data_IF_097298333575
#
_entry.id   IF_097298333575
#
_cell.length_a   1.000
_cell.length_b   1.000
_cell.length_c   1.000
_cell.angle_alpha   90.00
_cell.angle_beta   90.00
_cell.angle_gamma   90.00
#
_symmetry.space_group_name_H-M   'P 1'
#
loop_
_entity.id
_entity.type
_entity.pdbx_description
1 polymer ?
#
# COMPACT_ATOMS: atom_id res chain seq x y z
N UNK A 1 -75.45 47.41 40.20
CA UNK A 1 -75.51 47.36 41.33
C UNK A 1 -74.14 46.59 41.44
N UNK A 2 -73.74 47.22 42.43
CA UNK A 2 -71.98 46.49 42.52
C UNK A 2 -72.20 45.69 44.20
N UNK A 3 -71.99 44.38 43.98
CA UNK A 3 -72.16 43.75 45.53
C UNK A 3 -70.59 43.80 45.19
N UNK A 4 -70.16 44.74 46.85
CA UNK A 4 -68.48 44.44 46.89
C UNK A 4 -68.77 43.59 48.55
N UNK A 5 -68.74 41.99 48.02
CA UNK A 5 -68.36 41.51 49.29
C UNK A 5 -67.11 41.66 50.02
N UNK A 6 -66.96 42.16 50.83
CA UNK A 6 -65.87 42.89 52.07
C UNK A 6 -65.76 41.13 52.89
N UNK A 7 -65.17 40.41 52.43
CA UNK A 7 -64.62 39.18 53.40
C UNK A 7 -63.80 39.84 53.97
N UNK A 8 -64.07 39.57 55.24
CA UNK A 8 -63.01 39.92 56.66
C UNK A 8 -62.97 38.74 56.79
N UNK A 9 -61.38 38.58 56.48
CA UNK A 9 -60.53 37.28 56.75
C UNK A 9 -60.57 37.07 58.49
N UNK A 10 -60.52 36.21 59.16
CA UNK A 10 -60.97 35.85 60.18
C UNK A 10 -59.33 35.78 60.73
N UNK A 11 -58.85 36.58 62.20
CA UNK A 11 -56.97 36.41 62.20
C UNK A 11 -56.76 35.23 62.50
N UNK A 12 -57.11 34.12 62.41
CA UNK A 12 -56.40 32.66 62.16
C UNK A 12 -56.25 32.34 60.72
N UNK A 13 -56.82 32.70 59.84
CA UNK A 13 -56.67 32.42 58.40
C UNK A 13 -55.42 33.48 58.07
N UNK A 14 -55.23 34.69 58.56
CA UNK A 14 -54.63 35.67 58.56
C UNK A 14 -52.65 35.14 58.98
N UNK A 15 -53.28 34.89 60.12
CA UNK A 15 -52.24 34.03 60.80
C UNK A 15 -50.93 33.13 60.12
N UNK A 16 -52.16 31.96 59.58
CA UNK A 16 -51.52 31.23 58.54
C UNK A 16 -50.84 31.94 57.20
N UNK A 17 -51.70 32.96 56.67
CA UNK A 17 -51.23 33.31 55.43
C UNK A 17 -49.98 34.12 55.62
N UNK A 18 -49.28 34.80 56.96
CA UNK A 18 -48.70 35.94 57.21
C UNK A 18 -47.45 35.18 56.73
N UNK A 19 -46.65 33.99 57.02
CA UNK A 19 -45.49 33.58 56.72
C UNK A 19 -45.34 33.82 55.10
N UNK A 20 -45.97 33.50 54.27
CA UNK A 20 -46.44 33.17 52.65
C UNK A 20 -46.50 34.95 52.41
N UNK A 21 -47.03 35.50 52.86
CA UNK A 21 -47.58 37.48 52.68
C UNK A 21 -45.61 37.94 52.78
N UNK A 22 -45.02 37.29 54.15
CA UNK A 22 -44.20 37.64 54.22
C UNK A 22 -42.65 37.53 53.34
N UNK A 23 -42.94 36.47 52.92
CA UNK A 23 -42.25 35.95 51.76
C UNK A 23 -42.62 36.52 50.24
N UNK A 24 -43.70 37.10 50.08
CA UNK A 24 -43.76 37.84 48.55
C UNK A 24 -44.63 36.49 48.25
N UNK A 25 -44.88 35.70 48.30
CA UNK A 25 -45.25 34.36 47.71
C UNK A 25 -47.20 33.98 47.66
N UNK A 26 -47.72 35.17 48.08
CA UNK A 26 -49.10 35.23 47.83
C UNK A 26 -49.54 36.28 46.59
N UNK A 27 -51.02 35.75 45.98
CA UNK A 27 -51.22 36.56 44.90
C UNK A 27 -51.97 38.04 45.49
N UNK A 28 -52.13 38.43 43.97
CA UNK A 28 -52.53 39.95 44.67
C UNK A 28 -53.48 40.33 45.35
N UNK A 29 -54.72 39.44 44.96
CA UNK A 29 -55.84 39.72 45.41
C UNK A 29 -55.66 39.39 47.17
N UNK A 30 -55.27 38.03 47.67
CA UNK A 30 -54.80 37.67 48.65
C UNK A 30 -54.00 38.77 49.65
N UNK A 31 -52.88 39.16 48.83
CA UNK A 31 -52.03 40.79 49.27
C UNK A 31 -53.47 41.85 50.12
N UNK A 32 -54.08 42.18 49.13
CA UNK A 32 -54.70 43.01 49.41
C UNK A 32 -55.98 42.74 50.46
N UNK A 33 -56.48 41.62 50.99
CA UNK A 33 -56.98 41.34 51.98
C UNK A 33 -56.26 41.14 53.16
N UNK A 34 -55.04 40.99 52.85
CA UNK A 34 -54.03 40.95 54.28
C UNK A 34 -53.69 42.35 54.80
N UNK A 35 -53.17 43.30 53.65
CA UNK A 35 -53.01 44.88 54.11
C UNK A 35 -54.31 44.98 54.40
N UNK A 36 -55.16 44.73 54.19
CA UNK A 36 -56.94 45.81 54.38
C UNK A 36 -57.20 45.03 55.94
N UNK A 37 -56.95 43.50 56.61
CA UNK A 37 -56.99 43.19 57.75
C UNK A 37 -55.64 43.68 58.76
N UNK A 38 -54.28 44.10 57.88
CA UNK A 38 -53.43 44.11 59.08
C UNK A 38 -53.27 45.80 59.35
N UNK A 39 -54.00 46.27 58.81
CA UNK A 39 -54.52 47.91 58.96
C UNK A 39 -55.74 47.99 60.18
N UNK A 40 -56.16 47.16 60.48
CA UNK A 40 -57.68 46.82 61.01
C UNK A 40 -56.98 46.30 62.37
N UNK A 41 -56.09 45.17 62.62
CA UNK A 41 -55.77 44.51 63.61
C UNK A 41 -54.12 44.94 63.83
N UNK A 42 -53.89 45.14 65.29
CA UNK A 42 -52.69 45.50 65.70
C UNK A 42 -51.87 43.94 65.83
N UNK A 43 -52.47 42.88 66.41
CA UNK A 43 -52.16 41.85 66.97
C UNK A 43 -51.65 41.08 65.75
N UNK A 44 -52.38 40.82 64.62
CA UNK A 44 -51.69 40.54 63.37
C UNK A 44 -50.46 41.45 63.41
N UNK A 45 -50.58 42.80 62.55
CA UNK A 45 -49.50 43.48 62.53
C UNK A 45 -48.21 42.51 63.65
N UNK A 46 -48.31 42.78 64.83
CA UNK A 46 -47.14 42.92 64.84
C UNK A 46 -46.75 41.31 65.11
N UNK A 47 -47.50 40.47 64.61
CA UNK A 47 -46.93 38.46 64.46
C UNK A 47 -46.03 38.99 62.90
N UNK A 48 -46.35 39.74 61.73
CA UNK A 48 -45.67 39.66 60.89
C UNK A 48 -44.40 40.67 60.98
N UNK A 49 -44.33 41.99 62.27
CA UNK A 49 -42.85 42.42 62.20
C UNK A 49 -42.07 41.26 63.16
N UNK A 50 -42.36 40.46 63.53
CA UNK A 50 -41.89 39.12 64.43
C UNK A 50 -41.18 38.06 63.18
N UNK A 51 -42.33 37.96 62.08
CA UNK A 51 -41.94 37.31 61.33
C UNK A 51 -40.64 37.58 60.30
N UNK A 52 -40.98 39.12 59.82
CA UNK A 52 -40.05 40.06 59.07
C UNK A 52 -38.42 39.92 59.77
N UNK A 53 -38.71 40.50 60.85
CA UNK A 53 -37.16 40.49 62.08
C UNK A 53 -36.70 39.16 61.99
N UNK A 54 -37.27 37.98 61.98
CA UNK A 54 -36.87 36.37 62.25
C UNK A 54 -35.97 36.43 61.13
N UNK A 55 -36.63 36.79 59.50
CA UNK A 55 -35.71 36.91 58.42
C UNK A 55 -35.21 37.78 57.75
N UNK A 56 -34.76 39.17 58.61
CA UNK A 56 -34.05 40.36 58.63
C UNK A 56 -32.79 39.31 58.91
N UNK A 57 -31.51 39.75 58.11
CA UNK A 57 -30.60 38.43 57.76
C UNK A 57 -29.95 39.21 59.29
N UNK A 58 -29.52 38.51 60.25
CA UNK A 58 -28.42 38.54 61.61
C UNK A 58 -27.46 39.27 60.97
N UNK A 59 -26.89 40.49 61.00
CA UNK A 59 -25.64 40.68 60.72
C UNK A 59 -24.85 39.67 62.01
N UNK A 60 -24.56 38.57 61.52
CA UNK A 60 -23.59 37.75 61.47
C UNK A 60 -21.79 38.49 61.12
N UNK A 61 -21.15 39.14 61.82
CA UNK A 61 -20.11 39.70 61.51
C UNK A 61 -19.58 38.93 60.59
N UNK A 62 -19.33 39.53 59.21
CA UNK A 62 -18.08 38.52 57.55
C UNK A 62 -17.56 37.56 58.30
N UNK A 63 -17.73 36.22 58.78
CA UNK A 63 -17.06 34.94 58.45
C UNK A 63 -16.86 35.18 57.02
N UNK A 64 -15.28 35.55 57.06
CA UNK A 64 -14.30 35.29 55.92
C UNK A 64 -14.84 34.54 54.45
N UNK A 65 -15.35 35.42 53.62
CA UNK A 65 -14.99 34.66 52.39
C UNK A 65 -13.52 34.01 51.87
N UNK A 66 -12.43 34.37 52.81
CA UNK A 66 -11.55 33.61 52.28
C UNK A 66 -11.34 32.15 52.16
N UNK A 67 -12.94 30.88 52.93
CA UNK A 67 -12.60 29.70 52.86
C UNK A 67 -13.39 29.00 51.40
N UNK A 68 -14.11 29.77 50.96
CA UNK A 68 -14.91 29.28 49.66
C UNK A 68 -13.57 29.69 48.22
N UNK A 69 -12.71 30.62 48.83
CA UNK A 69 -12.16 30.90 47.78
C UNK A 69 -10.62 29.41 47.83
N UNK A 70 -10.76 29.69 48.95
CA UNK A 70 -9.38 28.47 49.21
C UNK A 70 -9.67 26.93 49.40
N UNK A 71 -11.31 26.53 49.40
CA UNK A 71 -11.58 25.33 48.91
C UNK A 71 -12.27 25.84 47.30
N UNK A 72 -11.96 26.45 46.76
CA UNK A 72 -12.14 26.69 44.92
C UNK A 72 -10.82 26.73 44.78
N UNK A 73 -9.86 27.24 45.36
CA UNK A 73 -8.57 27.02 44.81
C UNK A 73 -7.71 25.73 45.07
N UNK A 74 -7.87 25.39 46.34
CA UNK A 74 -7.61 23.71 46.56
C UNK A 74 -8.26 22.79 45.04
N UNK A 75 -9.51 23.01 45.26
CA UNK A 75 -10.02 22.20 43.78
C UNK A 75 -9.37 21.78 42.57
N UNK A 76 -8.98 23.30 42.46
CA UNK A 76 -8.58 23.84 41.01
C UNK A 76 -7.12 23.25 41.21
N UNK A 77 -6.47 23.36 42.30
CA UNK A 77 -5.05 22.83 42.06
C UNK A 77 -4.70 21.08 42.20
N UNK A 78 -5.60 20.67 42.60
CA UNK A 78 -5.81 18.72 42.53
C UNK A 78 -6.24 18.70 41.15
N UNK A 79 -7.39 19.12 40.41
CA UNK A 79 -7.69 19.11 38.81
C UNK A 79 -6.30 19.72 38.01
N UNK A 80 -5.55 20.38 38.66
CA UNK A 80 -4.43 20.73 37.78
C UNK A 80 -3.12 19.76 37.81
N UNK A 81 -3.05 18.95 39.61
CA UNK A 81 -2.22 17.92 39.04
C UNK A 81 -2.79 16.86 38.71
N UNK A 82 -3.96 16.44 38.92
CA UNK A 82 -4.62 15.53 38.42
C UNK A 82 -4.00 15.31 36.74
N UNK A 83 -4.58 16.94 36.09
CA UNK A 83 -4.19 17.01 34.49
C UNK A 83 -2.73 16.65 34.01
N UNK A 84 -1.86 17.10 34.96
CA UNK A 84 -0.31 17.40 34.72
C UNK A 84 -0.17 15.78 35.01
N UNK A 85 -0.51 14.73 35.78
CA UNK A 85 -0.26 13.42 36.30
C UNK A 85 -0.80 12.27 35.14
N UNK A 86 -2.21 12.85 34.14
CA UNK A 86 -2.74 12.22 33.33
C UNK A 86 -1.90 12.29 32.02
N UNK A 87 -1.50 13.97 32.09
CA UNK A 87 -0.74 13.89 30.57
C UNK A 87 0.51 13.24 30.76
N UNK A 88 0.80 13.29 31.86
CA UNK A 88 2.59 12.54 31.90
C UNK A 88 2.30 11.06 32.02
N UNK A 89 1.30 10.43 32.57
CA UNK A 89 1.66 9.18 32.34
C UNK A 89 0.69 8.98 30.60
N UNK A 90 -0.04 9.54 30.16
CA UNK A 90 -0.38 9.91 28.40
C UNK A 90 1.18 9.69 27.62
N UNK A 91 1.67 10.98 28.17
CA UNK A 91 3.18 11.00 27.32
C UNK A 91 3.78 9.80 27.60
N UNK A 92 4.50 9.68 28.77
CA UNK A 92 5.09 8.29 29.21
C UNK A 92 4.46 6.95 28.22
N UNK A 93 3.44 6.67 28.29
CA UNK A 93 2.54 5.56 27.58
C UNK A 93 3.18 5.58 26.05
N UNK A 94 3.37 7.20 25.45
CA UNK A 94 3.58 7.29 23.62
C UNK A 94 4.64 7.32 23.72
N UNK A 95 5.81 7.49 24.97
CA UNK A 95 7.42 7.56 24.83
C UNK A 95 7.48 5.92 24.63
N UNK A 96 6.66 4.97 25.52
CA UNK A 96 6.56 3.79 25.45
C UNK A 96 6.64 3.27 23.95
N UNK A 97 5.31 3.69 23.26
CA UNK A 97 5.00 2.62 22.44
C UNK A 97 5.78 3.46 20.99
N UNK A 98 6.62 4.56 20.62
CA UNK A 98 6.99 5.39 20.27
C UNK A 98 8.83 3.97 20.21
N UNK A 99 9.24 4.28 21.55
CA UNK A 99 10.24 3.08 21.75
C UNK A 99 10.39 1.55 20.72
N UNK A 100 9.06 1.12 21.38
CA UNK A 100 8.31 -0.10 20.63
C UNK A 100 8.53 -0.31 19.14
N UNK A 101 7.86 0.82 18.67
CA UNK A 101 7.71 0.87 17.35
C UNK A 101 9.05 1.29 16.84
N UNK A 102 10.11 1.85 17.73
CA UNK A 102 11.27 2.12 16.65
C UNK A 102 12.13 0.65 16.58
N UNK A 103 12.27 -0.06 17.68
CA UNK A 103 13.14 -1.23 17.83
C UNK A 103 12.25 -1.81 16.94
N UNK A 104 10.96 -2.03 16.60
CA UNK A 104 10.54 -3.26 15.69
C UNK A 104 10.57 -2.69 14.17
N UNK A 105 10.61 -1.39 13.56
CA UNK A 105 11.15 -0.90 12.52
C UNK A 105 12.70 -0.96 12.09
N UNK A 106 13.40 -0.02 13.08
CA UNK A 106 14.74 0.26 13.01
C UNK A 106 15.70 -0.96 13.66
N UNK A 107 15.21 -1.33 14.40
CA UNK A 107 16.23 -2.44 15.17
C UNK A 107 16.01 -4.31 14.64
N UNK A 108 14.34 -4.37 14.98
CA UNK A 108 14.36 -5.42 14.42
C UNK A 108 14.01 -5.80 12.92
N UNK A 109 13.32 -4.95 12.00
CA UNK A 109 13.21 -4.74 10.97
C UNK A 109 11.80 -5.70 10.37
N UNK A 110 11.56 -5.50 9.09
CA UNK A 110 10.51 -6.81 8.57
C UNK A 110 10.97 -7.49 7.14
N UNK A 111 10.57 -8.32 7.03
CA UNK A 111 11.01 -8.98 6.03
C UNK A 111 10.76 -9.02 4.66
N UNK A 112 11.63 -8.51 3.19
CA UNK A 112 11.51 -7.57 2.05
C UNK A 112 10.36 -8.95 1.21
N UNK A 113 9.91 -8.22 0.71
CA UNK A 113 8.30 -9.19 -0.21
C UNK A 113 9.21 -9.36 -0.77
N UNK A 114 10.16 -8.63 -1.88
CA UNK A 114 10.72 -8.90 -3.11
C UNK A 114 12.05 -8.00 -3.23
N UNK A 115 12.46 -8.06 -4.56
CA UNK A 115 13.18 -6.86 -5.43
C UNK A 115 12.83 -6.57 -6.39
N UNK A 116 12.53 -5.06 -6.98
CA UNK A 116 12.26 -4.58 -7.72
C UNK A 116 13.36 -4.70 -9.46
N UNK A 117 14.30 -4.90 -9.02
CA UNK A 117 15.48 -5.47 -10.45
C UNK A 117 16.68 -5.96 -9.55
N UNK A 118 17.34 -6.92 -10.51
CA UNK A 118 18.58 -7.58 -9.61
C UNK A 118 19.76 -7.91 -10.80
N UNK A 119 20.93 -7.40 -10.82
CA UNK A 119 21.94 -7.74 -11.67
C UNK A 119 23.18 -8.62 -10.65
N UNK A 120 23.30 -10.17 -11.54
CA UNK A 120 24.07 -10.92 -11.31
C UNK A 120 25.45 -11.57 -11.94
N UNK A 121 26.32 -11.36 -10.93
CA UNK A 121 27.98 -11.63 -11.73
C UNK A 121 28.51 -12.63 -10.42
N UNK A 122 29.70 -13.45 -11.33
CA UNK A 122 30.73 -14.26 -10.92
C UNK A 122 32.00 -13.10 -10.50
N UNK A 123 32.03 -13.02 -9.59
CA UNK A 123 33.85 -12.08 -8.59
C UNK A 123 34.38 -13.44 -7.76
N UNK A 124 35.70 -13.19 -8.83
CA UNK A 124 36.74 -13.74 -8.10
C UNK A 124 37.04 -13.53 -6.45
N UNK A 125 37.27 -14.08 -5.23
CA UNK A 125 36.99 -13.85 -4.23
C UNK A 125 38.75 -13.49 -3.95
N UNK A 126 38.94 -12.43 -3.20
CA UNK A 126 40.87 -11.80 -3.33
C UNK A 126 41.27 -12.86 -2.24
N UNK A 127 42.37 -13.80 -2.77
CA UNK A 127 43.09 -14.46 -1.90
C UNK A 127 42.93 -16.12 -2.32
N UNK A 128 41.44 -15.93 -2.65
CA UNK A 128 41.38 -17.47 -2.57
C UNK A 128 40.95 -18.02 -4.04
N UNK A 129 40.81 -19.24 -4.63
CA UNK A 129 40.29 -19.80 -6.12
C UNK A 129 38.63 -20.00 -6.12
N UNK A 130 38.58 -19.33 -4.68
CA UNK A 130 36.68 -19.73 -4.61
C UNK A 130 36.40 -18.28 -5.80
N UNK A 131 35.01 -18.95 -6.47
CA UNK A 131 33.82 -17.81 -7.23
C UNK A 131 33.04 -17.48 -6.21
N UNK A 132 32.42 -16.54 -6.06
CA UNK A 132 31.67 -15.75 -5.34
C UNK A 132 30.47 -15.23 -6.21
N UNK A 133 29.42 -15.64 -5.90
CA UNK A 133 27.96 -15.19 -6.99
C UNK A 133 28.01 -13.78 -5.98
N UNK A 134 27.88 -12.49 -6.68
CA UNK A 134 27.69 -11.09 -6.56
C UNK A 134 26.29 -10.77 -6.69
N UNK A 135 25.18 -10.36 -6.48
CA UNK A 135 23.85 -9.62 -6.53
C UNK A 135 23.21 -8.35 -5.96
N UNK A 136 23.49 -7.70 -7.17
CA UNK A 136 23.03 -6.29 -6.18
C UNK A 136 21.42 -5.99 -7.17
N UNK A 137 21.47 -4.83 -6.59
CA UNK A 137 20.02 -4.32 -7.07
C UNK A 137 19.15 -3.88 -6.75
N UNK A 138 18.01 -3.13 -6.62
CA UNK A 138 16.94 -2.64 -6.13
C UNK A 138 15.79 -3.31 -5.31
N UNK A 139 15.25 -2.85 -3.71
CA UNK A 139 14.55 -3.19 -3.33
C UNK A 139 12.67 -2.38 -4.11
N UNK A 140 12.06 -3.44 -3.54
CA UNK A 140 10.68 -3.18 -4.15
C UNK A 140 10.30 -1.49 -3.25
N UNK A 141 11.10 -1.55 -2.14
CA UNK A 141 10.42 -0.07 -1.26
C UNK A 141 11.67 1.00 -1.58
N UNK A 142 10.89 1.97 -2.59
CA UNK A 142 11.97 3.11 -2.60
C UNK A 142 12.83 3.85 -1.47
N UNK A 143 12.01 3.39 -0.24
CA UNK A 143 12.60 4.24 1.41
C UNK A 143 13.00 3.18 2.04
N UNK A 144 13.59 1.99 1.76
CA UNK A 144 13.98 0.99 2.51
C UNK A 144 15.66 0.45 2.34
N UNK A 145 16.46 -0.66 3.18
CA UNK A 145 17.46 -0.53 3.44
C UNK A 145 17.78 -2.15 3.46
N UNK A 146 18.61 -2.73 2.62
CA UNK A 146 19.05 -4.09 2.98
C UNK A 146 19.33 -3.99 5.07
N UNK A 147 19.07 -5.26 5.50
CA UNK A 147 19.97 -5.01 6.52
C UNK A 147 20.25 -6.42 7.23
N UNK A 148 19.34 -7.66 7.24
CA UNK A 148 20.42 -8.65 7.11
C UNK A 148 20.36 -9.61 5.89
N UNK A 149 20.73 -10.93 5.87
CA UNK A 149 20.62 -11.48 4.74
C UNK A 149 20.54 -12.74 5.13
N UNK A 150 19.28 -13.60 4.76
CA UNK A 150 19.24 -15.47 5.02
C UNK A 150 19.36 -16.22 4.18
N UNK A 151 20.12 -17.30 4.44
CA UNK A 151 20.54 -17.94 3.30
C UNK A 151 19.73 -19.56 3.79
N UNK A 152 18.61 -19.91 3.31
CA UNK A 152 17.89 -21.22 3.56
C UNK A 152 18.88 -22.43 2.35
N UNK A 153 19.15 -23.80 3.02
CA UNK A 153 19.69 -24.83 1.78
C UNK A 153 18.33 -25.96 2.38
N UNK A 154 18.00 -26.33 1.29
CA UNK A 154 17.42 -27.14 0.97
C UNK A 154 18.13 -27.99 0.12
N UNK A 155 18.64 -29.03 0.69
CA UNK A 155 19.10 -30.19 -0.79
C UNK A 155 20.04 -29.65 -1.22
N UNK A 156 20.09 -29.57 -2.31
CA UNK A 156 21.08 -29.00 -3.92
C UNK A 156 20.36 -27.31 -3.93
N UNK A 157 19.70 -26.80 -3.66
CA UNK A 157 18.88 -25.61 -4.16
C UNK A 157 19.31 -24.29 -2.78
N UNK A 158 20.15 -23.58 -2.83
CA UNK A 158 19.87 -22.14 -1.90
C UNK A 158 18.71 -21.03 -2.46
N UNK A 159 18.36 -20.79 -1.41
CA UNK A 159 17.67 -19.56 -1.45
C UNK A 159 17.86 -17.79 -0.25
N UNK A 160 17.94 -17.04 -1.31
CA UNK A 160 18.30 -15.77 -0.54
C UNK A 160 17.63 -15.23 -0.15
N UNK A 161 16.93 -14.79 1.04
CA UNK A 161 16.51 -13.88 1.47
C UNK A 161 16.98 -12.62 2.22
N UNK A 162 16.28 -11.62 2.33
CA UNK A 162 16.89 -10.20 3.43
C UNK A 162 15.66 -9.61 4.18
N UNK A 163 15.83 -9.10 5.41
CA UNK A 163 15.30 -8.49 6.08
C UNK A 163 15.56 -6.77 5.26
N UNK A 164 14.83 -5.94 5.96
CA UNK A 164 14.75 -4.40 5.46
C UNK A 164 13.95 -3.63 6.74
N UNK A 165 14.31 -2.29 6.71
CA UNK A 165 14.13 -1.31 7.28
C UNK A 165 14.16 0.20 6.47
N UNK A 166 13.22 0.40 7.38
CA UNK A 166 12.97 1.94 6.65
C UNK A 166 14.31 2.97 6.75
N UNK A 167 14.93 3.66 5.45
CA UNK A 167 16.08 4.23 5.19
C UNK A 167 15.93 5.61 6.42
N UNK A 168 17.38 5.84 6.93
CA UNK A 168 17.60 6.91 7.80
C UNK A 168 17.67 8.07 6.56
N UNK A 169 17.66 9.64 6.94
CA UNK A 169 17.54 10.74 5.90
C UNK A 169 19.16 10.85 5.35
N UNK A 170 20.00 9.97 5.49
CA UNK A 170 20.85 10.47 5.05
C UNK A 170 21.62 9.16 3.93
N UNK A 171 20.92 7.88 4.49
CA UNK A 171 21.65 6.37 3.72
C UNK A 171 21.16 6.21 2.35
N UNK A 172 22.03 5.76 1.84
CA UNK A 172 21.97 5.49 0.46
C UNK A 172 20.14 4.22 0.46
N UNK A 173 19.81 4.52 -0.85
CA UNK A 173 18.22 3.96 -0.32
C UNK A 173 17.93 2.96 -1.75
N UNK A 174 17.01 1.93 -1.42
CA UNK A 174 16.74 1.21 -2.04
C UNK A 174 17.46 1.11 -2.99
N UNK A 175 18.85 0.25 -2.41
CA UNK A 175 20.07 -0.92 -2.91
C UNK A 175 20.46 -1.93 -2.08
N UNK A 176 20.77 -2.53 -2.77
CA UNK A 176 20.97 -4.09 -2.27
C UNK A 176 22.45 -5.11 -2.09
N UNK A 177 23.15 -5.33 -1.96
CA UNK A 177 24.11 -5.66 -2.14
C UNK A 177 24.67 -7.56 -1.39
N UNK A 178 24.75 -8.49 -1.91
CA UNK A 178 24.78 -9.92 -1.47
C UNK A 178 25.70 -10.07 -2.00
N UNK A 179 27.11 -10.74 -0.79
CA UNK A 179 28.31 -12.06 -1.75
C UNK A 179 27.54 -13.26 -1.42
N UNK A 180 27.94 -14.02 -1.98
CA UNK A 180 27.25 -15.53 -1.58
C UNK A 180 28.13 -16.63 -2.37
N UNK A 181 29.23 -17.20 -1.43
CA UNK A 181 30.06 -18.71 -1.85
C UNK A 181 29.17 -19.71 -2.04
N UNK A 182 29.26 -19.78 -3.97
CA UNK A 182 28.41 -21.17 -4.06
C UNK A 182 29.38 -22.47 -3.11
N UNK A 183 28.66 -23.51 -2.13
CA UNK A 183 28.84 -24.75 -2.10
C UNK A 183 28.99 -25.75 -3.21
N UNK A 184 29.76 -26.41 -3.42
CA UNK A 184 30.18 -27.73 -4.83
C UNK A 184 28.54 -28.31 -4.71
N UNK A 185 27.76 -28.55 -3.84
CA UNK A 185 26.39 -28.97 -3.01
C UNK A 185 25.49 -28.41 -4.24
N UNK A 186 25.59 -26.73 -4.32
CA UNK A 186 24.94 -26.60 -4.65
C UNK A 186 24.65 -26.14 -6.14
N UNK A 187 23.14 -26.57 -6.88
CA UNK A 187 22.70 -26.02 -8.37
C UNK A 187 22.26 -25.18 -8.74
N UNK A 188 21.48 -25.43 -7.57
CA UNK A 188 20.43 -23.52 -7.61
C UNK A 188 20.69 -22.86 -6.50
N UNK A 189 20.12 -21.16 -7.03
CA UNK A 189 20.45 -20.43 -6.28
C UNK A 189 19.08 -19.56 -6.46
N UNK A 190 18.69 -19.17 -5.52
CA UNK A 190 17.45 -18.15 -5.67
C UNK A 190 17.62 -16.87 -4.52
N UNK A 191 16.91 -15.84 -5.46
CA UNK A 191 17.11 -14.66 -4.70
C UNK A 191 15.64 -14.56 -4.24
N UNK A 192 15.27 -14.88 -3.46
CA UNK A 192 13.88 -14.60 -3.10
C UNK A 192 13.01 -15.87 -4.32
N UNK A 193 12.19 -15.61 -5.45
CA UNK A 193 11.13 -16.31 -6.54
C UNK A 193 11.99 -16.21 -7.38
N UNK A 194 12.99 -15.42 -7.43
CA UNK A 194 14.06 -15.23 -8.88
C UNK A 194 15.12 -16.72 -8.65
N UNK A 195 15.14 -16.81 -9.98
CA UNK A 195 16.97 -18.20 -9.92
C UNK A 195 17.72 -17.36 -10.50
N UNK A 196 18.69 -17.26 -9.44
CA UNK A 196 19.42 -16.25 -9.71
C UNK A 196 21.30 -16.76 -10.32
N UNK A 197 21.17 -18.11 -10.28
CA UNK A 197 22.34 -18.99 -10.76
C UNK A 197 21.58 -20.70 -11.07
N UNK A 198 21.83 -21.40 -12.16
CA UNK A 198 21.75 -22.77 -12.18
C UNK A 198 22.97 -23.41 -12.74
N UNK A 199 23.29 -24.55 -12.24
CA UNK A 199 23.53 -25.65 -13.53
C UNK A 199 24.87 -24.30 -13.91
N UNK A 200 25.45 -23.86 -13.02
CA UNK A 200 27.03 -22.85 -13.31
C UNK A 200 26.76 -21.86 -14.17
N UNK A 201 25.11 -21.70 -14.65
CA UNK A 201 25.32 -20.10 -15.71
C UNK A 201 23.99 -19.56 -14.79
N UNK A 202 24.62 -18.41 -14.45
CA UNK A 202 23.82 -17.00 -14.35
C UNK A 202 22.61 -17.06 -14.98
N UNK A 203 21.89 -16.44 -14.40
CA UNK A 203 19.59 -16.14 -14.81
C UNK A 203 19.98 -14.63 -14.65
N UNK A 204 19.93 -13.90 -15.77
CA UNK A 204 19.15 -12.39 -15.45
C UNK A 204 17.96 -12.25 -15.59
N UNK A 205 17.52 -11.57 -14.94
CA UNK A 205 16.09 -10.97 -14.54
C UNK A 205 15.27 -11.06 -15.37
N UNK A 206 15.99 -10.66 -16.95
CA UNK A 206 15.23 -10.63 -17.91
C UNK A 206 14.61 -11.75 -18.46
N UNK A 207 15.74 -13.03 -18.02
CA UNK A 207 15.22 -14.55 -18.14
C UNK A 207 14.27 -14.81 -17.23
N UNK A 208 14.22 -14.69 -16.15
CA UNK A 208 13.17 -15.18 -14.98
C UNK A 208 11.65 -14.58 -15.66
N UNK A 209 11.66 -13.18 -16.04
CA UNK A 209 10.86 -12.40 -16.22
C UNK A 209 9.83 -13.04 -17.49
N UNK A 210 10.87 -13.65 -18.61
CA UNK A 210 9.82 -13.70 -19.64
C UNK A 210 9.60 -15.28 -19.30
N UNK A 211 10.54 -16.30 -18.86
CA UNK A 211 10.07 -17.75 -17.99
C UNK A 211 9.00 -17.97 -17.83
N UNK A 212 9.05 -16.92 -16.60
CA UNK A 212 7.56 -16.87 -15.83
C UNK A 212 6.00 -16.58 -16.72
N UNK A 213 6.41 -16.57 -17.85
CA UNK A 213 4.89 -16.44 -18.82
C UNK A 213 4.81 -17.96 -20.01
N UNK A 214 5.76 -18.79 -20.03
CA UNK A 214 5.91 -20.30 -20.29
C UNK A 214 4.42 -20.69 -20.39
N UNK A 215 3.66 -20.65 -21.47
CA UNK A 215 2.40 -21.40 -21.22
C UNK A 215 2.42 -22.75 -22.33
N UNK A 216 1.35 -23.93 -21.94
CA UNK A 216 1.39 -25.15 -22.46
C UNK A 216 -0.07 -24.67 -24.17
N UNK A 217 -0.64 -23.40 -23.80
CA UNK A 217 -1.68 -23.52 -24.93
C UNK A 217 -1.32 -22.14 -25.58
N UNK A 218 -1.68 -21.96 -27.16
CA UNK A 218 -1.98 -20.87 -28.04
C UNK A 218 -3.29 -20.60 -27.90
N UNK A 219 -3.99 -21.38 -27.74
CA UNK A 219 -5.50 -20.98 -27.45
C UNK A 219 -5.75 -20.24 -26.23
N UNK A 220 -4.66 -20.10 -25.13
CA UNK A 220 -5.02 -19.01 -24.07
C UNK A 220 -4.40 -17.80 -24.65
N UNK A 221 -5.35 -17.04 -25.16
CA UNK A 221 -5.09 -15.52 -25.70
C UNK A 221 -4.35 -14.33 -24.53
N UNK A 222 -4.84 -14.77 -23.21
CA UNK A 222 -4.43 -14.08 -22.10
C UNK A 222 -3.00 -13.98 -21.56
N UNK A 223 -2.65 -15.51 -21.86
CA UNK A 223 -1.20 -15.84 -21.40
C UNK A 223 -0.39 -15.59 -22.60
N UNK A 224 -0.70 -15.34 -23.97
CA UNK A 224 -0.01 -15.26 -25.08
C UNK A 224 0.15 -13.34 -25.43
N UNK A 225 -0.73 -12.68 -24.83
CA UNK A 225 -0.42 -11.30 -24.82
C UNK A 225 0.20 -11.11 -23.08
N UNK A 226 0.10 -11.69 -21.96
CA UNK A 226 1.41 -11.61 -21.14
C UNK A 226 2.77 -12.31 -21.58
N UNK A 227 2.72 -12.99 -22.59
CA UNK A 227 4.16 -13.23 -23.08
C UNK A 227 4.95 -12.37 -23.71
N UNK A 228 3.93 -11.82 -24.79
CA UNK A 228 4.32 -11.25 -25.97
C UNK A 228 4.70 -9.72 -24.97
N UNK A 229 4.06 -9.17 -23.87
CA UNK A 229 4.91 -7.85 -23.85
C UNK A 229 5.82 -8.26 -22.45
N UNK A 230 5.79 -9.56 -21.89
CA UNK A 230 7.20 -9.72 -21.26
C UNK A 230 8.21 -9.84 -22.25
N UNK A 231 8.48 -9.90 -23.51
CA UNK A 231 9.48 -10.00 -24.26
C UNK A 231 9.64 -8.67 -25.29
N UNK A 232 8.68 -7.74 -24.89
CA UNK A 232 8.95 -6.32 -25.39
C UNK A 232 8.26 -6.49 -26.41
N UNK A 233 7.18 -7.12 -27.26
CA UNK A 233 6.66 -7.24 -29.02
C UNK A 233 5.90 -5.60 -29.10
N UNK A 234 5.10 -5.08 -28.24
CA UNK A 234 5.12 -4.14 -28.68
C UNK A 234 5.81 -2.55 -28.71
N UNK A 235 6.60 -2.73 -27.30
CA UNK A 235 7.58 -1.31 -27.69
C UNK A 235 8.83 -2.22 -29.06
N UNK A 236 9.14 -2.82 -29.92
CA UNK A 236 10.06 -3.15 -30.03
C UNK A 236 9.53 -3.37 -31.53
N UNK A 237 8.38 -3.84 -32.01
CA UNK A 237 7.70 -3.87 -33.21
C UNK A 237 6.99 -2.71 -33.59
N UNK A 238 6.14 -2.16 -32.62
CA UNK A 238 4.56 -0.93 -32.84
C UNK A 238 3.38 -2.08 -32.51
N UNK A 239 2.79 -1.37 -32.93
CA UNK A 239 1.23 -2.07 -32.85
C UNK A 239 0.85 -2.89 -33.96
N UNK A 240 0.05 -4.25 -33.02
CA UNK A 240 0.00 -5.30 -34.43
C UNK A 240 -1.44 -5.65 -33.58
N UNK A 241 -1.68 -6.54 -34.43
CA UNK A 241 -3.08 -7.48 -34.02
C UNK A 241 -2.72 -8.85 -34.16
N UNK A 242 -2.94 -9.73 -32.67
CA UNK A 242 -3.19 -11.28 -33.10
C UNK A 242 -4.13 -12.02 -33.56
N UNK A 243 -3.69 -13.03 -34.66
CA UNK A 243 -4.11 -14.22 -35.49
C UNK A 243 -4.50 -15.16 -34.54
N UNK A 244 -4.73 -16.05 -34.39
CA UNK A 244 -4.55 -17.29 -33.64
C UNK A 244 -5.53 -18.67 -34.51
N UNK A 245 -4.38 -19.59 -35.25
CA UNK A 245 -4.96 -20.00 -35.56
C UNK A 245 -4.34 -21.79 -35.05
N UNK A 246 -5.75 -22.44 -34.32
CA UNK A 246 -5.84 -23.18 -33.20
C UNK A 246 -6.36 -24.55 -33.74
N UNK A 247 -7.37 -24.35 -35.21
CA UNK A 247 -7.58 -25.69 -35.46
C UNK A 247 -7.22 -26.99 -36.38
N UNK A 248 -5.56 -26.61 -36.81
CA UNK A 248 -4.59 -27.92 -37.50
C UNK A 248 -3.46 -27.66 -37.13
N UNK A 249 -2.50 -28.26 -37.12
CA UNK A 249 -1.11 -28.18 -36.83
C UNK A 249 -0.77 -28.06 -38.13
N UNK A 250 0.39 -26.95 -37.94
CA UNK A 250 1.01 -26.79 -37.29
C UNK A 250 0.19 -25.81 -36.06
N UNK A 251 -0.35 -25.67 -34.96
CA UNK A 251 -0.77 -24.31 -34.42
C UNK A 251 -0.01 -23.48 -34.62
N UNK A 252 -0.60 -21.86 -35.60
CA UNK A 252 -0.10 -20.89 -35.70
C UNK A 252 -0.32 -19.26 -34.67
N UNK A 253 0.55 -18.66 -34.65
CA UNK A 253 0.08 -16.74 -34.21
C UNK A 253 1.26 -16.22 -34.78
N UNK A 254 0.22 -14.87 -35.72
CA UNK A 254 -0.21 -14.77 -36.52
C UNK A 254 -0.02 -13.16 -36.07
N UNK A 255 1.21 -12.25 -36.10
CA UNK A 255 1.36 -10.84 -35.90
C UNK A 255 0.94 -9.86 -37.15
N UNK A 256 -0.07 -9.13 -37.02
CA UNK A 256 -0.90 -8.70 -38.07
C UNK A 256 0.28 -6.70 -37.50
N UNK A 257 0.99 -6.10 -38.28
CA UNK A 257 1.35 -4.90 -37.67
C UNK A 257 0.48 -4.33 -38.77
N UNK A 258 0.35 -2.71 -38.72
CA UNK A 258 -0.74 -2.00 -39.14
C UNK A 258 0.47 -0.84 -39.75
N UNK A 259 1.48 -0.59 -39.66
CA UNK A 259 2.51 -0.01 -40.13
C UNK A 259 3.72 -0.55 -41.07
N UNK A 260 3.99 0.26 -42.68
CA UNK A 260 5.14 -0.12 -43.10
C UNK A 260 6.46 -0.19 -42.62
N UNK A 261 6.88 -1.09 -42.84
CA UNK A 261 8.20 -1.35 -42.20
C UNK A 261 9.28 -0.52 -43.22
N UNK A 262 10.65 -0.01 -42.87
CA UNK A 262 11.40 0.64 -42.92
C UNK A 262 12.63 0.23 -43.57
N UNK A 263 12.69 -0.87 -42.56
CA UNK A 263 14.22 -1.63 -43.17
C UNK A 263 13.28 -3.31 -42.59
N UNK A 264 13.49 -4.01 -43.80
CA UNK A 264 12.46 -4.90 -43.72
C UNK A 264 13.61 -6.15 -43.33
N UNK A 265 14.86 -6.14 -43.80
CA UNK A 265 16.10 -7.27 -43.42
C UNK A 265 15.81 -7.45 -42.28
N UNK A 266 16.39 -6.03 -41.09
CA UNK A 266 16.38 -5.87 -39.86
C UNK A 266 14.58 -6.32 -39.35
N UNK A 267 14.01 -6.16 -39.62
CA UNK A 267 12.97 -6.60 -39.18
C UNK A 267 12.69 -7.63 -39.06
N UNK A 268 12.48 -8.26 -40.18
CA UNK A 268 12.91 -9.46 -40.19
C UNK A 268 13.48 -10.78 -39.26
N UNK A 269 14.87 -10.14 -39.34
CA UNK A 269 15.60 -10.92 -38.44
C UNK A 269 15.36 -10.74 -37.37
N UNK A 270 14.88 -9.76 -36.67
CA UNK A 270 14.92 -9.88 -35.67
C UNK A 270 13.35 -10.52 -34.93
N UNK A 271 12.43 -10.10 -36.14
CA UNK A 271 11.30 -11.01 -35.65
C UNK A 271 11.31 -12.94 -35.48
N UNK A 272 12.62 -13.22 -36.44
CA UNK A 272 12.74 -14.83 -36.23
C UNK A 272 13.35 -14.99 -34.99
N UNK A 273 14.16 -13.70 -34.03
CA UNK A 273 15.02 -13.99 -33.12
C UNK A 273 13.86 -14.36 -31.67
N UNK A 274 12.54 -13.33 -32.40
CA UNK A 274 11.46 -12.90 -31.10
C UNK A 274 10.85 -14.13 -30.90
N UNK A 275 10.50 -14.62 -32.48
CA UNK A 275 10.05 -16.13 -32.67
C UNK A 275 10.59 -17.06 -32.04
N UNK A 276 11.48 -17.63 -32.02
CA UNK A 276 12.06 -18.38 -30.71
C UNK A 276 11.88 -18.44 -29.55
N UNK A 277 12.02 -17.23 -29.05
CA UNK A 277 11.45 -17.28 -27.80
C UNK A 277 9.97 -17.46 -28.00
N UNK A 278 9.05 -17.08 -28.65
CA UNK A 278 7.41 -17.74 -28.30
C UNK A 278 7.22 -19.07 -28.83
N UNK A 279 7.73 -19.48 -29.64
CA UNK A 279 8.02 -21.26 -30.14
C UNK A 279 8.73 -21.82 -28.96
N UNK A 280 9.43 -21.58 -28.18
CA UNK A 280 10.26 -22.20 -27.04
C UNK A 280 9.34 -22.35 -25.73
N UNK A 281 8.59 -21.12 -25.98
CA UNK A 281 7.50 -20.90 -24.31
C UNK A 281 6.12 -21.40 -24.63
N UNK A 282 6.18 -21.38 -25.60
CA UNK A 282 4.63 -22.01 -26.19
C UNK A 282 4.29 -23.30 -26.43
N UNK A 283 4.09 -24.42 -25.79
CA UNK A 283 4.59 -25.74 -25.51
C UNK A 283 4.15 -26.15 -27.20
N UNK A 284 2.69 -25.86 -27.64
CA UNK A 284 2.18 -26.12 -28.60
C UNK A 284 2.13 -25.25 -29.65
N UNK A 285 2.97 -24.37 -30.12
CA UNK A 285 2.98 -23.44 -31.05
C UNK A 285 3.88 -23.90 -31.66
N UNK A 286 3.53 -24.19 -33.27
CA UNK A 286 4.70 -24.52 -33.96
C UNK A 286 5.14 -23.68 -35.08
N UNK A 287 4.43 -22.91 -35.62
CA UNK A 287 4.71 -21.65 -36.20
C UNK A 287 4.22 -19.82 -36.23
N UNK A 288 5.34 -19.05 -35.84
CA UNK A 288 4.93 -17.63 -36.11
C UNK A 288 4.97 -16.87 -37.43
N UNK A 289 3.89 -16.28 -37.58
CA UNK A 289 3.72 -15.10 -38.62
C UNK A 289 3.52 -13.83 -38.38
N UNK A 290 3.73 -12.89 -39.44
CA UNK A 290 4.18 -11.76 -39.57
C UNK A 290 3.39 -11.50 -40.76
N UNK A 291 2.91 -10.38 -40.85
CA UNK A 291 2.55 -9.61 -41.54
C UNK A 291 2.38 -7.56 -41.72
N UNK A 292 2.89 -7.35 -42.79
CA UNK A 292 2.84 -5.82 -42.37
C UNK A 292 2.77 -5.18 -43.91
N UNK A 293 2.28 -4.00 -44.22
CA UNK A 293 1.97 -3.24 -45.47
C UNK A 293 3.32 -3.20 -45.96
N UNK A 294 3.42 -3.52 -47.71
CA UNK A 294 4.65 -3.08 -47.74
C UNK A 294 4.57 -1.76 -48.12
N UNK A 295 6.02 -1.23 -48.20
CA UNK A 295 6.68 0.21 -48.32
C UNK A 295 6.36 0.85 -49.72
N UNK A 296 5.44 1.75 -49.66
CA UNK A 296 5.42 2.43 -51.51
C UNK A 296 6.67 2.81 -51.66
N UNK A 297 7.32 2.12 -52.59
CA UNK A 297 8.16 3.27 -53.56
C UNK A 297 7.98 4.30 -54.28
N UNK A 298 8.12 5.43 -54.20
CA UNK A 298 7.65 6.20 -55.22
C UNK A 298 8.39 6.26 -56.83
N UNK A 299 8.87 5.67 -57.27
CA UNK A 299 10.34 5.47 -57.86
C UNK A 299 10.11 4.50 -59.43
N UNK A 300 9.70 3.44 -58.66
CA UNK A 300 10.07 2.30 -58.90
C UNK A 300 8.60 2.03 -60.13
N UNK A 301 8.85 1.43 -61.81
CA UNK A 301 8.10 1.45 -62.56
C UNK A 301 7.29 -0.06 -62.13
N UNK A 302 7.74 -1.32 -60.91
CA UNK A 302 7.26 -2.51 -60.37
C UNK A 302 6.74 -2.31 -59.22
N UNK A 303 5.89 -1.23 -58.96
CA UNK A 303 5.56 -0.85 -57.80
C UNK A 303 4.33 -2.07 -57.50
N UNK A 304 4.34 -2.61 -56.12
CA UNK A 304 3.59 -3.64 -55.73
C UNK A 304 1.46 -2.72 -55.22
N UNK A 305 0.96 -3.42 -55.51
CA UNK A 305 -0.01 -2.59 -55.36
C UNK A 305 -0.16 -1.76 -53.94
N UNK A 306 -0.90 -0.97 -53.71
CA UNK A 306 -0.82 0.27 -52.87
C UNK A 306 -1.29 -0.38 -51.33
N UNK A 307 -2.05 -1.51 -51.18
CA UNK A 307 -2.63 -2.44 -50.64
C UNK A 307 -2.21 -3.58 -50.56
N UNK A 308 -1.05 -4.04 -51.10
CA UNK A 308 0.39 -5.21 -50.97
C UNK A 308 0.32 -5.19 -49.17
N UNK A 309 -0.14 -6.57 -49.07
CA UNK A 309 1.06 -7.02 -47.11
C UNK A 309 1.89 -8.13 -47.87
N UNK A 310 2.94 -7.95 -47.17
CA UNK A 310 3.81 -8.86 -46.77
C UNK A 310 3.47 -9.61 -46.02
N UNK A 311 4.03 -11.02 -46.03
CA UNK A 311 3.99 -12.12 -44.98
C UNK A 311 4.87 -13.02 -44.89
N UNK A 312 5.30 -12.82 -43.87
CA UNK A 312 6.69 -14.22 -43.66
C UNK A 312 6.13 -15.19 -42.28
N UNK A 313 6.87 -16.32 -42.46
CA UNK A 313 6.50 -17.05 -41.43
C UNK A 313 8.12 -17.62 -41.22
N UNK A 314 7.90 -18.40 -39.97
CA UNK A 314 8.80 -18.80 -39.08
C UNK A 314 8.63 -20.01 -38.54
N UNK A 315 8.89 -21.66 -38.33
CA UNK A 315 8.27 -22.54 -37.76
C UNK A 315 9.70 -22.99 -36.90
N UNK A 316 8.97 -23.64 -35.81
CA UNK A 316 9.77 -24.40 -34.82
C UNK A 316 11.13 -25.32 -35.40
N UNK A 317 11.09 -26.07 -36.57
CA UNK A 317 11.89 -26.33 -36.97
C UNK A 317 13.23 -25.68 -37.61
N UNK A 318 12.72 -24.23 -38.50
CA UNK A 318 13.79 -23.18 -38.70
C UNK A 318 14.30 -23.04 -37.62
N UNK A 319 13.55 -22.37 -36.43
CA UNK A 319 13.97 -22.01 -35.31
C UNK A 319 15.23 -23.19 -34.55
N UNK A 320 14.87 -24.18 -34.47
CA UNK A 320 15.73 -25.44 -34.22
C UNK A 320 16.91 -25.20 -34.97
N UNK A 321 16.92 -25.07 -36.22
CA UNK A 321 18.01 -24.72 -37.35
C UNK A 321 18.86 -23.94 -36.99
N UNK A 322 18.28 -22.92 -36.86
CA UNK A 322 18.94 -20.89 -36.40
C UNK A 322 19.77 -21.59 -34.83
N UNK A 323 19.12 -22.18 -33.74
CA UNK A 323 19.37 -22.23 -32.42
C UNK A 323 20.77 -23.66 -32.22
N UNK A 324 20.71 -24.08 -33.47
CA UNK A 324 21.23 -25.54 -33.24
C UNK A 324 20.91 -26.78 -32.12
N UNK A 325 19.86 -26.52 -31.72
CA UNK A 325 19.09 -27.97 -31.16
C UNK A 325 17.67 -27.25 -31.26
N UNK A 326 16.94 -28.33 -30.56
CA UNK A 326 15.70 -28.36 -30.70
C UNK A 326 14.65 -27.10 -29.83
N UNK A 327 13.99 -26.02 -30.52
CA UNK A 327 13.44 -25.08 -29.77
C UNK A 327 12.82 -25.93 -28.17
N UNK A 328 12.25 -26.40 -28.44
CA UNK A 328 11.27 -26.72 -27.12
C UNK A 328 12.28 -27.28 -25.74
N UNK A 329 13.89 -27.52 -26.12
CA UNK A 329 14.32 -27.96 -25.12
C UNK A 329 14.61 -26.71 -24.40
N UNK A 330 14.79 -25.85 -25.00
CA UNK A 330 15.33 -24.46 -24.32
C UNK A 330 14.27 -23.85 -22.97
N UNK A 331 13.29 -24.61 -23.02
CA UNK A 331 12.50 -24.44 -22.46
C UNK A 331 11.95 -25.19 -21.18
N UNK A 332 13.00 -26.46 -21.19
CA UNK A 332 12.74 -27.27 -19.89
C UNK A 332 13.12 -26.82 -18.63
N UNK A 333 13.87 -25.96 -18.29
CA UNK A 333 14.64 -24.83 -17.31
C UNK A 333 14.87 -23.79 -17.65
N UNK A 334 15.20 -22.57 -16.84
CA UNK A 334 15.29 -21.35 -16.94
C UNK A 334 17.10 -21.12 -17.38
N UNK A 335 17.82 -21.94 -17.09
CA UNK A 335 19.45 -22.36 -17.41
C UNK A 335 19.20 -22.60 -19.06
N UNK A 336 18.27 -23.30 -19.53
CA UNK A 336 18.08 -23.69 -20.96
C UNK A 336 17.86 -22.53 -21.66
N UNK A 337 16.98 -21.92 -21.25
CA UNK A 337 16.14 -20.94 -21.69
C UNK A 337 16.94 -19.59 -21.87
N UNK A 338 17.75 -19.35 -20.89
CA UNK A 338 18.90 -18.26 -20.49
C UNK A 338 19.81 -18.72 -21.58
N UNK A 339 20.09 -19.81 -22.06
CA UNK A 339 21.45 -20.33 -23.02
C UNK A 339 20.54 -19.94 -24.75
N UNK A 340 19.05 -19.70 -24.45
CA UNK A 340 18.63 -19.17 -25.82
C UNK A 340 18.70 -17.60 -25.85
N UNK A 341 18.56 -16.69 -24.95
CA UNK A 341 18.50 -15.42 -24.91
C UNK A 341 20.00 -15.03 -25.37
N UNK A 342 20.94 -15.97 -24.61
CA UNK A 342 22.55 -16.03 -24.57
C UNK A 342 22.78 -15.94 -27.14
N UNK A 343 22.43 -17.40 -27.24
CA UNK A 343 22.46 -17.51 -28.64
C UNK A 343 22.10 -16.41 -29.56
N UNK A 344 20.98 -15.56 -28.91
CA UNK A 344 19.88 -15.04 -29.84
C UNK A 344 20.36 -13.45 -29.72
N UNK A 345 21.66 -13.21 -29.11
CA UNK A 345 22.00 -11.87 -28.71
C UNK A 345 20.96 -10.89 -27.68
N UNK A 346 19.92 -11.59 -26.91
CA UNK A 346 18.66 -10.64 -26.44
C UNK A 346 19.54 -10.88 -24.46
N UNK A 347 20.28 -10.99 -23.97
CA UNK A 347 20.42 -10.90 -22.91
C UNK A 347 20.08 -9.81 -21.86
#
# INVERSE_FOLDING_TARGET
>A
MNNSYTTTLSCEIIKDLLPSYAEDLTGSETNSAIAGHLEACPECFAILQNIRNDFAPKNTPASDCSSDKQELDYLKKIRRRWRTKLFSGVLLTAAILCIILFIRFYIIGFQAEGVSGYEAFLSPVYDSSEICLVIQGALESPFAVQKETHVEIEGDTARITFTQRPAMPFENRNGFYIAYEIPESIHKVYLFDFVVWENERLITERANRIYAQKHPYIGDASANGRLADAIGMGSLFGNYKNILQTTTEPYEWTFQFEEPVKNEDLFNRRMQEYACLLLALTDNLGEVSWEYPAAQETDASDSLPADAVIRKSFTAGQASQLTGSDIKIFSENIASFQELLRILYLN
#
